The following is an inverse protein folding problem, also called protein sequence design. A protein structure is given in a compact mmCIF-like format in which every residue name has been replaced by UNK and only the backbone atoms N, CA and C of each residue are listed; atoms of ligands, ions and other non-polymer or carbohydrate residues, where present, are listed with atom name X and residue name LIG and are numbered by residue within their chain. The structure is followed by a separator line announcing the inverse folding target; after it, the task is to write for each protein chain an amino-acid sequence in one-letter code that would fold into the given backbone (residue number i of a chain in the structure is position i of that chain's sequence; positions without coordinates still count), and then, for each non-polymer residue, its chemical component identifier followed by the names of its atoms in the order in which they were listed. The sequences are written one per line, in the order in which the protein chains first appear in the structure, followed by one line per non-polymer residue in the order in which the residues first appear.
data_IF_914982983877
#
_entry.id   IF_914982983877
#
_cell.length_a   1.000
_cell.length_b   1.000
_cell.length_c   1.000
_cell.angle_alpha   90.00
_cell.angle_beta   90.00
_cell.angle_gamma   90.00
#
_symmetry.space_group_name_H-M   'P 1'
#
loop_
_entity.id
_entity.type
_entity.pdbx_description
1 polymer ?
#
# COMPACT_ATOMS: atom_id res chain seq x y z
N UNK A 1 2.03 -22.06 -28.58
CA UNK A 1 2.96 -21.49 -27.87
C UNK A 1 2.06 -21.22 -26.45
N UNK A 2 2.80 -21.58 -25.20
CA UNK A 2 2.32 -20.71 -24.13
C UNK A 2 2.93 -19.04 -23.87
N UNK A 3 2.15 -18.60 -23.95
CA UNK A 3 2.18 -16.88 -23.76
C UNK A 3 3.12 -16.81 -22.39
N UNK A 4 4.27 -15.98 -22.51
CA UNK A 4 5.14 -15.72 -21.58
C UNK A 4 4.93 -14.19 -20.97
N UNK A 5 4.41 -13.95 -19.51
CA UNK A 5 4.62 -12.80 -19.13
C UNK A 5 5.38 -12.53 -18.02
N UNK A 6 6.02 -11.71 -17.93
CA UNK A 6 7.15 -11.06 -17.19
C UNK A 6 6.17 -10.55 -16.36
N UNK A 7 6.19 -10.98 -15.04
CA UNK A 7 5.63 -9.98 -13.81
C UNK A 7 6.82 -9.36 -12.96
N UNK A 8 6.75 -8.13 -13.25
CA UNK A 8 7.91 -7.24 -12.96
C UNK A 8 7.84 -6.62 -11.40
N UNK A 9 8.58 -7.21 -10.67
CA UNK A 9 8.92 -6.49 -9.04
C UNK A 9 9.34 -5.58 -8.70
N UNK A 10 9.49 -4.32 -9.15
CA UNK A 10 10.50 -3.00 -8.78
C UNK A 10 11.05 -3.14 -7.49
N UNK A 11 10.28 -3.61 -6.28
CA UNK A 11 10.98 -3.95 -4.93
C UNK A 11 10.09 -4.84 -4.22
N UNK A 12 10.37 -5.16 -2.64
CA UNK A 12 9.53 -6.78 -2.14
C UNK A 12 8.05 -6.50 -1.94
N UNK A 13 7.77 -5.03 -2.14
CA UNK A 13 6.85 -4.46 -1.26
C UNK A 13 4.92 -5.24 -2.00
N UNK A 14 5.41 -5.48 -3.33
CA UNK A 14 4.16 -6.21 -3.84
C UNK A 14 4.53 -7.58 -4.19
N UNK A 15 5.41 -8.18 -3.34
CA UNK A 15 5.03 -10.21 -3.36
C UNK A 15 3.79 -10.46 -2.45
N UNK A 16 3.54 -9.44 -1.72
CA UNK A 16 2.30 -9.55 -0.76
C UNK A 16 1.43 -9.93 -1.75
N UNK A 17 1.01 -9.24 -2.87
CA UNK A 17 -0.10 -9.52 -3.70
C UNK A 17 0.39 -10.50 -4.76
N UNK A 18 1.23 -10.21 -5.57
CA UNK A 18 1.59 -11.44 -6.65
C UNK A 18 2.10 -12.37 -6.25
N UNK A 19 2.62 -12.37 -5.19
CA UNK A 19 3.68 -13.90 -5.05
C UNK A 19 2.74 -15.12 -4.12
N UNK A 20 1.99 -14.42 -3.04
CA UNK A 20 1.47 -15.33 -1.68
C UNK A 20 -0.28 -15.21 -1.95
N UNK A 21 -0.45 -14.52 -3.03
CA UNK A 21 -2.21 -15.20 -3.51
C UNK A 21 -2.68 -16.24 -4.46
N UNK A 22 -3.56 -16.18 -4.57
CA UNK A 22 -4.05 -16.91 -5.85
C UNK A 22 -3.61 -16.50 -7.23
N UNK A 23 -3.01 -15.58 -7.02
CA UNK A 23 -2.23 -14.99 -8.75
C UNK A 23 -1.58 -15.83 -9.79
N UNK A 24 -0.58 -16.57 -9.11
CA UNK A 24 0.08 -17.35 -9.78
C UNK A 24 -0.36 -18.89 -10.09
N UNK A 25 -0.97 -18.85 -9.14
CA UNK A 25 -1.83 -20.29 -9.40
C UNK A 25 -2.33 -19.93 -10.28
N UNK A 26 -3.36 -19.02 -10.70
CA UNK A 26 -4.29 -19.28 -11.43
C UNK A 26 -4.00 -18.71 -13.03
N UNK A 27 -2.66 -18.02 -13.08
CA UNK A 27 -2.08 -17.74 -14.32
C UNK A 27 -1.74 -19.26 -15.06
N UNK A 28 -0.85 -19.83 -13.84
CA UNK A 28 -0.48 -21.25 -14.54
C UNK A 28 -1.63 -21.86 -14.79
N UNK A 29 -2.52 -22.55 -14.29
CA UNK A 29 -3.99 -22.77 -14.35
C UNK A 29 -4.55 -22.32 -15.92
N UNK A 30 -4.38 -21.35 -16.46
CA UNK A 30 -4.49 -20.27 -17.51
C UNK A 30 -3.82 -20.98 -18.68
N UNK A 31 -2.78 -21.56 -18.26
CA UNK A 31 -1.37 -21.91 -19.28
C UNK A 31 -0.43 -20.72 -19.37
N UNK A 32 -0.41 -19.63 -18.64
CA UNK A 32 0.78 -18.88 -19.04
C UNK A 32 1.82 -19.39 -18.84
N UNK A 33 3.01 -18.89 -18.70
CA UNK A 33 4.46 -19.11 -18.76
C UNK A 33 4.70 -17.73 -17.74
N UNK A 34 4.80 -17.67 -16.46
CA UNK A 34 4.83 -17.01 -15.49
C UNK A 34 6.26 -16.60 -15.58
N UNK A 35 6.99 -15.63 -15.53
CA UNK A 35 8.33 -15.27 -15.44
C UNK A 35 8.58 -14.31 -14.70
N UNK A 36 9.10 -14.31 -13.29
CA UNK A 36 9.29 -13.07 -12.24
C UNK A 36 10.70 -12.47 -12.46
N UNK A 37 10.19 -10.84 -13.18
CA UNK A 37 10.97 -10.19 -13.37
C UNK A 37 11.82 -8.96 -12.43
N UNK A 38 13.05 -9.27 -11.91
CA UNK A 38 12.97 -9.33 -10.44
C UNK A 38 14.22 -8.19 -9.86
N UNK A 39 14.00 -6.97 -9.84
CA UNK A 39 14.77 -5.86 -9.15
C UNK A 39 14.56 -5.49 -8.02
N UNK A 40 14.55 -6.70 -7.09
CA UNK A 40 14.69 -6.89 -5.81
C UNK A 40 15.90 -6.83 -5.22
N UNK A 41 16.64 -6.84 -4.19
CA UNK A 41 17.96 -7.22 -3.74
C UNK A 41 17.99 -8.34 -3.53
N UNK A 42 17.41 -9.39 -3.56
CA UNK A 42 17.45 -10.66 -3.38
C UNK A 42 17.00 -11.39 -4.04
N UNK A 43 17.01 -13.05 -4.01
CA UNK A 43 16.83 -13.67 -5.02
C UNK A 43 15.29 -14.14 -4.69
N UNK A 44 14.52 -14.30 -5.54
CA UNK A 44 12.90 -14.95 -5.51
C UNK A 44 13.07 -16.07 -5.89
N UNK A 45 14.07 -16.85 -6.77
CA UNK A 45 14.66 -18.16 -6.38
C UNK A 45 14.88 -18.63 -5.63
N UNK A 46 15.59 -18.35 -5.01
CA UNK A 46 16.85 -18.97 -3.85
C UNK A 46 15.40 -18.73 -2.49
N UNK A 47 14.53 -17.94 -2.10
CA UNK A 47 13.77 -17.58 -1.30
C UNK A 47 12.39 -18.07 -1.31
N UNK A 48 11.86 -18.01 -2.69
CA UNK A 48 10.18 -18.72 -3.04
C UNK A 48 10.67 -19.84 -4.04
N UNK A 49 11.29 -19.87 -4.18
CA UNK A 49 11.71 -21.16 -5.80
C UNK A 49 10.86 -20.81 -6.85
N UNK A 50 10.81 -19.49 -7.34
CA UNK A 50 10.38 -19.11 -8.63
C UNK A 50 11.69 -18.79 -9.53
N UNK A 51 10.85 -18.79 -10.88
CA UNK A 51 11.12 -18.87 -12.16
C UNK A 51 11.54 -17.62 -12.36
N UNK A 52 12.79 -16.65 -12.20
CA UNK A 52 12.72 -15.59 -12.33
C UNK A 52 14.14 -14.98 -13.38
N UNK A 53 13.91 -13.89 -13.43
CA UNK A 53 14.70 -13.06 -14.38
C UNK A 53 15.24 -12.09 -13.70
N UNK A 54 16.58 -12.01 -13.53
CA UNK A 54 17.52 -10.92 -12.53
C UNK A 54 17.83 -9.60 -12.75
N UNK A 55 17.85 -8.33 -12.42
CA UNK A 55 17.87 -7.50 -12.61
C UNK A 55 19.62 -7.03 -11.40
N UNK A 56 20.32 -7.01 -12.40
CA UNK A 56 21.92 -6.88 -11.69
C UNK A 56 22.03 -5.24 -10.86
N UNK A 57 21.21 -4.64 -11.75
CA UNK A 57 21.67 -2.97 -11.58
C UNK A 57 19.94 -2.56 -10.96
N UNK A 58 20.24 -2.28 -9.92
CA UNK A 58 18.99 -1.43 -8.90
C UNK A 58 18.88 -0.41 -9.18
N UNK A 59 20.08 0.32 -9.24
CA UNK A 59 20.06 2.05 -9.05
C UNK A 59 19.63 2.98 -10.40
N UNK A 60 18.94 3.48 -9.89
CA UNK A 60 18.03 4.73 -10.72
C UNK A 60 19.08 6.15 -10.67
N UNK A 61 19.34 6.03 -11.91
CA UNK A 61 19.93 8.05 -12.23
C UNK A 61 19.12 8.93 -10.98
N UNK A 62 20.50 9.50 -10.44
CA UNK A 62 20.05 10.41 -9.88
C UNK A 62 19.69 11.88 -10.04
N UNK A 63 19.66 11.93 -11.53
CA UNK A 63 18.73 13.27 -12.35
C UNK A 63 17.22 12.27 -12.41
N UNK A 64 17.32 11.61 -12.50
CA UNK A 64 15.58 10.85 -12.60
C UNK A 64 15.47 11.04 -11.40
N UNK A 65 16.25 10.37 -10.21
CA UNK A 65 15.24 11.15 -8.77
C UNK A 65 15.11 12.39 -9.08
N UNK A 66 15.61 13.13 -8.92
CA UNK A 66 15.18 14.49 -9.06
C UNK A 66 14.01 14.94 -9.54
N UNK A 67 13.83 14.85 -10.99
CA UNK A 67 13.07 15.03 -11.76
C UNK A 67 11.73 14.30 -10.95
N UNK A 68 11.55 13.30 -11.28
CA UNK A 68 10.59 12.53 -10.37
C UNK A 68 9.98 13.18 -9.42
N UNK A 69 11.13 13.84 -8.50
CA UNK A 69 10.95 15.08 -7.07
C UNK A 69 9.75 16.39 -7.75
N UNK A 70 10.38 16.51 -8.77
CA UNK A 70 10.19 18.06 -9.78
C UNK A 70 8.79 17.73 -9.92
N UNK A 71 8.62 16.44 -10.57
CA UNK A 71 7.03 16.39 -11.45
C UNK A 71 5.81 15.78 -10.37
N UNK A 72 6.39 15.38 -9.11
CA UNK A 72 5.08 15.02 -7.95
C UNK A 72 5.19 16.49 -7.42
N UNK A 73 5.68 17.42 -7.42
CA UNK A 73 5.64 18.65 -6.84
C UNK A 73 4.92 19.25 -7.81
N UNK A 74 4.71 19.43 -9.24
CA UNK A 74 4.46 20.44 -9.68
C UNK A 74 2.75 19.05 -10.05
N UNK A 75 2.64 18.18 -10.22
CA UNK A 75 1.15 17.67 -10.16
C UNK A 75 0.36 18.05 -9.16
N UNK A 76 0.90 18.56 -7.98
CA UNK A 76 0.55 18.77 -6.78
C UNK A 76 0.04 19.76 -6.71
N UNK A 77 0.85 20.53 -7.45
CA UNK A 77 0.94 22.13 -7.59
C UNK A 77 -0.97 22.57 -8.47
N UNK A 78 -0.60 21.90 -9.34
CA UNK A 78 -1.91 21.52 -10.98
C UNK A 78 -2.54 21.42 -9.96
N UNK A 79 -2.68 19.97 -8.99
CA UNK A 79 -4.08 19.22 -8.66
C UNK A 79 -4.48 20.91 -7.68
N UNK A 80 -3.76 21.35 -6.62
CA UNK A 80 -4.26 22.31 -5.73
C UNK A 80 -4.93 23.47 -6.42
N UNK A 81 -4.59 24.24 -7.48
CA UNK A 81 -5.17 25.07 -8.29
C UNK A 81 -6.35 24.40 -9.39
N UNK A 82 -6.30 23.42 -9.92
CA UNK A 82 -7.22 22.57 -10.63
C UNK A 82 -8.75 22.88 -9.75
N UNK A 83 -8.39 22.31 -8.26
CA UNK A 83 -9.49 21.63 -7.65
C UNK A 83 -9.50 22.60 -6.41
N UNK A 84 -8.52 23.51 -6.07
CA UNK A 84 -8.89 25.10 -4.82
C UNK A 84 -8.79 24.31 -3.65
N UNK A 85 -8.23 23.29 -3.48
CA UNK A 85 -8.00 22.54 -2.44
C UNK A 85 -6.29 22.42 -1.85
N UNK A 86 -6.72 22.84 -0.32
CA UNK A 86 -5.32 22.89 0.15
C UNK A 86 -4.57 22.14 0.74
N UNK A 87 -5.29 20.25 0.46
CA UNK A 87 -4.72 19.04 0.94
C UNK A 87 -3.83 18.74 -0.09
N UNK A 88 -3.72 19.13 -1.36
CA UNK A 88 -2.11 18.60 -2.33
C UNK A 88 -1.18 18.93 -1.89
N UNK A 89 -0.55 20.24 -1.17
CA UNK A 89 0.39 20.57 -0.49
C UNK A 89 1.37 19.88 0.99
N UNK A 90 -0.41 19.11 1.08
CA UNK A 90 0.51 18.33 2.36
C UNK A 90 0.74 17.22 1.93
N UNK A 91 0.62 16.44 0.60
CA UNK A 91 1.67 15.33 0.08
C UNK A 91 2.89 15.35 -0.41
N UNK A 92 3.37 16.54 0.03
CA UNK A 92 4.73 17.24 -0.17
C UNK A 92 5.60 16.48 0.75
N UNK A 93 6.62 16.03 0.32
CA UNK A 93 8.37 16.16 1.16
C UNK A 93 8.82 17.32 1.42
N UNK A 94 9.53 17.81 2.28
CA UNK A 94 10.08 18.72 2.98
C UNK A 94 11.32 18.94 2.21
N UNK A 95 11.93 20.17 1.96
CA UNK A 95 13.02 20.14 0.87
C UNK A 95 14.46 20.51 2.14
N UNK A 96 15.48 19.25 1.66
CA UNK A 96 16.43 19.82 2.73
C UNK A 96 17.37 20.93 2.08
N UNK A 97 17.79 21.13 3.02
CA UNK A 97 19.16 22.40 3.38
C UNK A 97 20.21 22.12 3.88
N UNK A 98 20.68 20.44 3.93
CA UNK A 98 21.89 20.16 4.42
C UNK A 98 22.67 19.98 3.94
N UNK A 99 23.76 21.35 3.85
CA UNK A 99 24.95 20.91 2.86
C UNK A 99 24.81 21.86 1.95
N UNK A 100 25.94 22.24 1.57
CA UNK A 100 26.05 23.26 0.12
C UNK A 100 25.24 22.13 -1.27
N UNK A 101 25.47 21.14 -1.38
CA UNK A 101 24.87 20.22 -2.29
C UNK A 101 23.46 19.81 -2.22
N UNK A 102 22.76 19.75 -1.07
CA UNK A 102 21.79 19.53 -0.94
C UNK A 102 20.98 20.75 -0.97
N UNK A 103 21.23 21.51 -0.55
CA UNK A 103 20.91 23.22 -0.88
C UNK A 103 20.78 23.75 -2.36
N UNK A 104 21.70 23.71 -3.02
CA UNK A 104 22.07 23.74 -4.93
C UNK A 104 20.63 22.37 -5.31
N UNK A 105 20.91 21.89 -5.04
CA UNK A 105 19.78 20.10 -5.63
C UNK A 105 18.26 21.35 -5.20
N UNK A 106 18.31 21.81 -4.26
CA UNK A 106 16.72 21.99 -3.77
C UNK A 106 16.49 23.57 -4.57
N UNK A 107 17.56 24.30 -4.80
CA UNK A 107 17.53 25.82 -5.42
C UNK A 107 16.43 25.49 -7.06
N UNK A 108 17.68 24.27 -7.70
CA UNK A 108 17.39 24.22 -8.82
C UNK A 108 16.06 23.10 -9.27
N UNK A 109 15.60 22.52 -8.00
CA UNK A 109 14.38 21.98 -8.01
C UNK A 109 13.17 22.82 -7.60
N UNK A 110 13.32 23.80 -7.05
CA UNK A 110 12.29 25.42 -7.03
C UNK A 110 12.29 25.83 -8.27
N UNK A 111 13.32 26.18 -8.49
CA UNK A 111 13.59 26.95 -9.83
C UNK A 111 12.37 26.11 -10.82
N UNK A 112 13.00 24.46 -11.53
CA UNK A 112 12.45 23.78 -12.46
C UNK A 112 10.54 23.34 -11.54
N UNK A 113 10.12 23.80 -10.50
CA UNK A 113 8.75 23.52 -9.99
C UNK A 113 8.25 24.71 -10.66
N UNK A 114 8.90 26.35 -10.34
CA UNK A 114 8.36 27.48 -10.46
C UNK A 114 8.08 27.41 -12.21
N UNK A 115 9.18 27.29 -13.16
CA UNK A 115 8.57 27.14 -14.45
C UNK A 115 8.04 26.18 -15.10
N UNK A 116 7.29 25.27 -14.84
CA UNK A 116 6.72 23.72 -15.09
C UNK A 116 5.49 23.82 -14.48
N UNK A 117 5.17 24.67 -13.07
CA UNK A 117 3.37 24.03 -12.95
C UNK A 117 2.34 24.77 -13.30
N UNK A 118 2.33 23.53 -14.25
CA UNK A 118 1.35 23.82 -15.48
C UNK A 118 0.82 22.38 -15.98
N UNK A 119 0.02 22.04 -16.38
CA UNK A 119 -0.74 20.74 -17.21
C UNK A 119 0.34 20.73 -18.60
N UNK A 120 0.87 21.29 -19.52
CA UNK A 120 2.05 21.28 -20.41
C UNK A 120 3.69 21.02 -19.60
N UNK A 121 3.80 21.54 -18.48
CA UNK A 121 4.93 21.36 -17.64
C UNK A 121 4.74 19.99 -17.26
N UNK A 122 4.18 19.49 -16.87
CA UNK A 122 4.03 17.94 -16.02
C UNK A 122 4.17 16.89 -17.38
N UNK A 123 4.13 17.50 -18.43
CA UNK A 123 3.98 16.27 -19.70
C UNK A 123 5.57 16.50 -20.02
N UNK A 124 6.08 17.64 -20.39
CA UNK A 124 7.55 18.03 -20.39
C UNK A 124 8.14 17.40 -20.02
N UNK A 125 7.95 17.71 -17.88
CA UNK A 125 9.04 17.00 -17.28
C UNK A 125 9.18 15.29 -17.10
N UNK A 126 7.49 14.91 -17.43
CA UNK A 126 7.33 13.31 -17.63
C UNK A 126 8.46 12.72 -19.36
N UNK A 127 8.44 13.73 -19.72
CA UNK A 127 9.47 12.86 -21.06
C UNK A 127 10.67 13.73 -20.74
N UNK A 128 10.97 14.19 -20.08
CA UNK A 128 12.58 14.94 -19.91
C UNK A 128 12.85 13.19 -18.91
N UNK A 129 12.30 12.70 -17.87
CA UNK A 129 12.50 11.62 -17.00
C UNK A 129 12.42 10.62 -18.21
N UNK A 130 11.49 10.27 -18.97
CA UNK A 130 12.02 8.93 -19.89
C UNK A 130 13.21 9.26 -21.20
N UNK A 131 13.41 10.44 -21.54
CA UNK A 131 14.81 10.70 -22.08
C UNK A 131 16.11 10.25 -21.00
N UNK A 132 16.07 10.96 -19.88
CA UNK A 132 16.87 10.59 -18.81
C UNK A 132 17.42 9.37 -19.14
N UNK A 133 16.15 8.42 -18.74
CA UNK A 133 16.13 6.65 -18.32
C UNK A 133 16.46 6.01 -19.29
N UNK A 134 16.30 6.99 -21.10
CA UNK A 134 16.78 5.77 -22.23
C UNK A 134 18.40 6.01 -22.12
N UNK A 135 18.78 6.90 -21.25
CA UNK A 135 20.42 7.24 -21.48
C UNK A 135 21.78 5.82 -20.53
N UNK A 136 20.40 5.29 -19.54
CA UNK A 136 21.13 4.57 -18.81
C UNK A 136 21.53 3.54 -18.98
N UNK A 137 22.21 2.71 -18.17
CA UNK A 137 22.77 1.35 -18.76
C UNK A 137 21.56 0.46 -18.55
N UNK A 138 20.49 0.85 -16.97
CA UNK A 138 19.73 0.38 -16.82
C UNK A 138 18.98 -0.89 -17.93
N UNK A 139 18.08 1.01 -18.79
CA UNK A 139 18.05 0.76 -19.84
C UNK A 139 18.07 -0.08 -20.46
N UNK A 140 19.68 -0.19 -20.85
CA UNK A 140 20.08 -0.97 -22.14
C UNK A 140 20.13 -2.41 -21.66
N UNK A 141 20.46 -2.31 -20.59
CA UNK A 141 20.09 -3.90 -19.94
C UNK A 141 18.99 -4.35 -20.01
N UNK A 142 17.76 -3.70 -19.14
CA UNK A 142 16.45 -4.06 -19.61
C UNK A 142 16.26 -4.37 -20.64
N UNK A 143 16.38 -3.91 -21.83
CA UNK A 143 15.89 -3.96 -23.53
C UNK A 143 17.19 -5.19 -23.65
N UNK A 144 17.86 -5.41 -23.47
CA UNK A 144 19.16 -6.91 -23.70
C UNK A 144 18.49 -7.76 -23.02
N UNK A 145 17.77 -8.30 -21.97
CA UNK A 145 16.88 -9.10 -21.28
C UNK A 145 15.25 -9.45 -21.87
N UNK A 146 14.66 -8.25 -22.30
CA UNK A 146 13.66 -8.64 -22.91
C UNK A 146 13.91 -9.15 -24.70
N UNK A 147 14.80 -8.32 -25.21
CA UNK A 147 15.30 -8.67 -26.25
C UNK A 147 15.24 -10.77 -26.49
N UNK A 148 16.20 -11.21 -25.26
CA UNK A 148 16.67 -12.14 -25.06
C UNK A 148 15.24 -13.08 -24.52
N UNK A 149 14.50 -12.33 -24.12
CA UNK A 149 13.37 -13.60 -23.26
C UNK A 149 11.93 -13.53 -23.88
N UNK A 150 12.25 -12.84 -24.49
CA UNK A 150 10.96 -12.63 -25.84
C UNK A 150 9.37 -12.79 -24.98
N UNK A 151 9.30 -11.66 -23.54
CA UNK A 151 7.76 -12.06 -23.19
C UNK A 151 6.59 -11.24 -24.12
N UNK A 152 5.51 -12.04 -23.86
CA UNK A 152 4.49 -11.24 -24.61
C UNK A 152 4.02 -10.33 -23.93
N UNK A 153 3.78 -10.09 -22.64
CA UNK A 153 3.33 -8.82 -22.40
C UNK A 153 4.29 -8.82 -20.39
N UNK A 154 4.75 -7.04 -20.35
CA UNK A 154 5.37 -6.93 -18.62
C UNK A 154 3.99 -6.37 -18.03
N UNK A 155 4.01 -7.00 -17.27
CA UNK A 155 3.00 -6.85 -16.18
C UNK A 155 3.79 -6.36 -14.28
N UNK A 156 3.86 -4.73 -14.17
CA UNK A 156 4.76 -4.05 -13.36
C UNK A 156 3.66 -4.33 -12.00
N UNK A 157 4.04 -4.95 -10.82
CA UNK A 157 3.20 -4.53 -9.97
C UNK A 157 3.11 -3.40 -8.93
N UNK A 158 3.54 -2.38 -9.46
CA UNK A 158 3.18 -1.06 -9.26
C UNK A 158 3.72 0.40 -9.82
N UNK A 159 2.40 0.87 -9.94
CA UNK A 159 2.32 2.27 -10.65
C UNK A 159 4.03 3.18 -10.16
N UNK A 160 4.23 3.29 -8.63
CA UNK A 160 5.04 4.40 -7.52
C UNK A 160 6.67 4.44 -8.18
N UNK A 161 6.97 2.99 -8.09
CA UNK A 161 8.54 2.27 -7.97
C UNK A 161 9.49 3.20 -9.35
N UNK A 162 9.90 4.36 -8.60
CA UNK A 162 10.96 5.06 -9.84
C UNK A 162 11.98 4.15 -10.56
N UNK A 163 12.50 3.08 -10.11
CA UNK A 163 13.22 1.43 -10.73
C UNK A 163 12.32 1.18 -11.76
N UNK A 164 10.90 1.39 -11.85
CA UNK A 164 10.21 0.62 -12.77
C UNK A 164 10.66 1.78 -14.21
N UNK A 165 10.91 2.49 -14.20
CA UNK A 165 10.92 3.37 -15.38
C UNK A 165 11.65 3.15 -16.58
N UNK A 166 12.73 2.81 -16.26
CA UNK A 166 13.85 2.23 -17.36
C UNK A 166 13.42 0.78 -18.04
N UNK A 167 12.79 -0.32 -17.22
CA UNK A 167 12.33 -1.42 -17.47
C UNK A 167 10.92 -1.37 -18.51
N UNK A 168 10.30 -0.68 -17.69
CA UNK A 168 9.02 -0.21 -19.28
C UNK A 168 9.01 0.68 -20.29
N UNK A 169 10.08 1.21 -20.44
CA UNK A 169 10.43 2.35 -21.51
C UNK A 169 10.84 1.25 -22.39
N UNK A 170 12.13 0.05 -22.25
CA UNK A 170 12.89 -0.57 -22.75
C UNK A 170 11.37 -1.67 -23.47
N UNK A 171 10.68 -2.19 -22.77
CA UNK A 171 9.30 -2.31 -23.50
C UNK A 171 8.56 -2.34 -24.17
N UNK A 172 8.02 -0.71 -24.10
CA UNK A 172 7.31 -0.36 -24.72
C UNK A 172 8.17 0.32 -25.97
N UNK A 173 9.83 0.46 -26.03
CA UNK A 173 10.27 0.67 -27.32
C UNK A 173 10.77 -0.69 -28.00
N UNK A 174 10.33 -1.92 -27.47
CA UNK A 174 10.45 -3.12 -28.21
C UNK A 174 8.99 -3.27 -28.50
N UNK A 175 7.73 -2.64 -28.66
CA UNK A 175 6.21 -2.95 -28.71
C UNK A 175 5.84 -4.20 -27.73
N UNK A 176 6.54 -4.58 -26.61
CA UNK A 176 5.84 -5.24 -25.92
C UNK A 176 4.61 -4.36 -25.23
N UNK A 177 3.58 -5.02 -24.56
CA UNK A 177 2.47 -4.35 -24.22
C UNK A 177 2.95 -4.08 -22.78
N UNK A 178 2.65 -3.31 -21.83
CA UNK A 178 3.22 -3.19 -20.75
C UNK A 178 1.82 -2.80 -19.75
N UNK A 179 1.69 -3.11 -18.31
CA UNK A 179 0.66 -3.05 -17.87
C UNK A 179 0.97 -2.73 -16.33
N UNK A 180 0.39 -1.41 -15.62
CA UNK A 180 0.73 -1.37 -14.23
C UNK A 180 -0.04 -1.26 -13.38
N UNK A 181 0.10 -1.88 -12.16
CA UNK A 181 -0.70 -2.29 -11.43
C UNK A 181 -1.11 -0.71 -9.87
N UNK A 182 -2.03 -0.19 -9.64
CA UNK A 182 -2.20 0.94 -8.64
C UNK A 182 -1.93 0.40 -7.06
N UNK A 183 -0.82 0.54 -6.77
CA UNK A 183 -0.66 -0.81 -5.61
C UNK A 183 -1.37 0.16 -4.08
N UNK A 184 -1.73 0.85 -4.01
CA UNK A 184 -2.59 1.19 -2.76
C UNK A 184 -3.42 2.87 -3.32
N UNK A 185 -4.81 2.36 -2.42
CA UNK A 185 -6.26 3.17 -2.67
C UNK A 185 -5.63 4.74 -2.53
N UNK A 186 -4.65 5.26 -1.88
CA UNK A 186 -4.39 6.50 -1.68
C UNK A 186 -3.26 7.03 -2.46
N UNK A 187 -2.59 6.64 -3.65
CA UNK A 187 -1.69 6.50 -4.15
C UNK A 187 -1.65 7.57 -5.55
N UNK A 188 -2.85 7.97 -6.01
CA UNK A 188 -3.57 8.53 -7.01
C UNK A 188 -3.37 10.05 -7.25
N UNK A 189 -4.31 10.43 -5.85
CA UNK A 189 -4.59 11.75 -5.67
C UNK A 189 -3.51 12.02 -4.78
N UNK A 190 -2.57 11.02 -4.55
CA UNK A 190 -0.85 11.76 -3.99
C UNK A 190 0.06 11.89 -4.85
N UNK A 191 0.18 12.08 -5.88
CA UNK A 191 0.75 11.86 -7.26
C UNK A 191 1.75 11.49 -7.50
N UNK A 192 1.24 9.83 -7.33
CA UNK A 192 2.38 8.75 -7.23
C UNK A 192 2.30 7.74 -8.75
N UNK A 193 1.83 8.36 -9.52
CA UNK A 193 1.77 7.50 -10.93
C UNK A 193 2.93 8.13 -11.32
N UNK A 194 4.08 7.33 -11.26
CA UNK A 194 5.27 7.77 -11.35
C UNK A 194 5.89 6.84 -13.16
N UNK A 195 5.02 5.75 -13.53
CA UNK A 195 5.41 4.83 -14.78
C UNK A 195 4.39 5.45 -15.51
N UNK A 196 4.13 5.26 -17.10
CA UNK A 196 3.69 5.47 -17.84
C UNK A 196 3.37 4.38 -18.88
N UNK A 197 2.07 3.65 -18.79
CA UNK A 197 2.00 2.17 -19.28
C UNK A 197 1.07 1.92 -20.29
N UNK A 198 0.76 1.17 -21.05
CA UNK A 198 -0.06 1.26 -21.94
C UNK A 198 -1.82 0.70 -21.22
N UNK A 199 -1.51 0.08 -20.04
CA UNK A 199 -2.52 0.14 -19.42
C UNK A 199 -2.52 -0.05 -17.93
N UNK A 200 -3.26 0.29 -17.41
CA UNK A 200 -3.31 0.78 -15.81
C UNK A 200 -4.34 -0.30 -14.92
N UNK A 201 -4.10 -1.35 -14.02
CA UNK A 201 -5.15 -1.89 -13.53
C UNK A 201 -5.16 -1.36 -12.19
N UNK A 202 -6.38 -0.95 -11.40
CA UNK A 202 -7.09 -0.43 -10.60
C UNK A 202 -8.03 -1.19 -9.67
N UNK A 203 -8.21 -1.07 -8.17
CA UNK A 203 -8.88 -1.89 -7.69
C UNK A 203 -10.42 -1.65 -7.85
N UNK A 204 -10.97 -0.18 -8.47
CA UNK A 204 -12.36 0.27 -7.89
C UNK A 204 -12.73 1.42 -8.94
N UNK A 205 -14.02 1.53 -9.18
CA UNK A 205 -14.19 2.37 -10.15
C UNK A 205 -14.31 3.89 -9.52
N UNK A 206 -13.67 3.70 -8.60
CA UNK A 206 -13.77 5.09 -7.95
C UNK A 206 -12.14 5.21 -7.82
N UNK A 207 -11.29 4.68 -7.88
CA UNK A 207 -9.81 4.47 -8.20
C UNK A 207 -9.91 4.66 -9.64
N UNK A 208 -10.59 4.02 -10.96
CA UNK A 208 -10.35 4.94 -12.39
C UNK A 208 -11.08 5.88 -12.08
N UNK A 209 -12.02 6.34 -11.99
CA UNK A 209 -12.46 7.67 -12.10
C UNK A 209 -11.29 8.79 -11.45
N UNK A 210 -10.32 8.37 -10.50
CA UNK A 210 -9.01 9.13 -9.98
C UNK A 210 -8.17 8.98 -11.10
N UNK A 211 -7.82 7.96 -11.41
CA UNK A 211 -6.59 7.96 -12.51
C UNK A 211 -7.31 9.02 -13.73
N UNK A 212 -8.59 8.93 -14.44
CA UNK A 212 -8.51 10.10 -15.30
C UNK A 212 -8.74 11.39 -15.30
N UNK A 213 -9.33 11.62 -13.52
CA UNK A 213 -9.22 12.76 -13.18
C UNK A 213 -7.81 13.81 -12.64
N UNK A 214 -7.01 12.83 -12.60
CA UNK A 214 -5.66 13.70 -12.03
C UNK A 214 -4.39 13.45 -13.48
N UNK A 215 -5.01 12.51 -14.16
CA UNK A 215 -3.77 11.99 -15.55
C UNK A 215 -4.88 12.09 -16.62
N UNK A 216 -5.46 13.40 -17.03
CA UNK A 216 -5.81 13.26 -18.19
C UNK A 216 -5.74 12.86 -19.60
N UNK A 217 -4.37 12.17 -19.76
CA UNK A 217 -3.86 11.89 -20.92
C UNK A 217 -3.63 10.36 -21.04
N UNK A 218 -4.80 10.14 -19.76
CA UNK A 218 -4.58 8.57 -20.27
C UNK A 218 -5.90 8.41 -20.47
N UNK A 219 -6.32 7.33 -21.52
CA UNK A 219 -7.80 7.15 -21.93
C UNK A 219 -8.74 5.81 -21.23
N UNK A 220 -9.70 6.75 -20.91
CA UNK A 220 -10.65 5.40 -20.41
C UNK A 220 -10.10 3.94 -20.62
N UNK A 221 -10.41 3.69 -21.86
CA UNK A 221 -9.89 2.28 -22.42
C UNK A 221 -8.73 1.32 -22.01
N UNK A 222 -7.57 2.34 -21.17
CA UNK A 222 -6.63 1.91 -20.50
C UNK A 222 -6.64 1.37 -19.22
N UNK A 223 -7.89 1.82 -18.38
CA UNK A 223 -7.65 2.06 -17.46
C UNK A 223 -8.85 0.56 -16.62
N UNK A 224 -8.47 -0.55 -16.37
CA UNK A 224 -9.37 -1.43 -16.26
C UNK A 224 -9.43 -1.55 -14.77
N UNK A 225 -10.74 -2.32 -14.04
CA UNK A 225 -10.76 -2.14 -12.57
C UNK A 225 -10.71 -3.72 -12.59
N UNK A 226 -9.64 -3.78 -11.46
CA UNK A 226 -9.47 -5.69 -11.32
C UNK A 226 -9.59 -5.91 -9.80
N UNK A 227 -9.88 -5.09 -8.88
CA UNK A 227 -9.75 -5.54 -8.02
C UNK A 227 -8.18 -5.21 -6.96
N UNK A 228 -8.14 -5.66 -6.08
CA UNK A 228 -6.75 -5.68 -5.36
C UNK A 228 -6.45 -7.54 -4.60
N UNK A 229 -5.20 -8.38 -5.26
CA UNK A 229 -5.32 -9.27 -4.01
C UNK A 229 -5.11 -9.40 -2.98
N UNK A 230 -4.89 -7.71 -2.59
CA UNK A 230 -4.06 -7.85 -1.18
C UNK A 230 -5.42 -8.20 0.09
N UNK A 231 -6.54 -8.53 -0.42
CA UNK A 231 -7.55 -8.82 0.51
C UNK A 231 -8.00 -10.34 0.33
N UNK A 232 -7.26 -10.46 -0.57
CA UNK A 232 -8.02 -12.70 -1.16
C UNK A 232 -7.18 -13.41 0.27
N UNK A 233 -6.24 -12.92 0.91
CA UNK A 233 -5.79 -13.95 2.04
C UNK A 233 -6.85 -14.24 3.25
N UNK A 234 -7.77 -12.72 3.25
CA UNK A 234 -9.16 -12.86 4.38
C UNK A 234 -10.12 -14.29 4.00
N UNK A 235 -9.98 -14.07 2.96
CA UNK A 235 -11.12 -15.28 2.40
C UNK A 235 -10.96 -17.15 1.77
N UNK A 236 -9.44 -17.13 1.95
CA UNK A 236 -8.26 -18.36 2.13
C UNK A 236 -8.59 -19.04 3.28
N UNK A 237 -9.89 -20.40 3.40
CA UNK A 237 -9.76 -20.78 4.15
C UNK A 237 -8.85 -21.73 4.87
N UNK A 238 -7.46 -22.28 3.66
CA UNK A 238 -6.24 -22.86 4.25
C UNK A 238 -5.52 -21.70 5.25
N UNK A 239 -5.67 -20.63 4.96
CA UNK A 239 -4.86 -19.93 6.13
C UNK A 239 -5.51 -19.54 7.47
N UNK A 240 -6.68 -19.88 7.77
CA UNK A 240 -7.68 -20.06 9.30
C UNK A 240 -7.35 -20.90 10.09
N UNK A 241 -6.63 -20.51 11.20
CA UNK A 241 -6.26 -21.45 12.30
C UNK A 241 -7.67 -21.27 13.36
N UNK A 242 -7.77 -22.49 14.20
CA UNK A 242 -9.19 -22.46 15.23
C UNK A 242 -8.12 -21.30 16.19
N UNK A 243 -8.86 -20.89 16.77
CA UNK A 243 -8.68 -20.25 18.09
C UNK A 243 -8.01 -20.35 18.77
N UNK A 244 -8.03 -21.80 19.36
CA UNK A 244 -7.68 -22.58 20.22
C UNK A 244 -6.05 -23.03 19.50
N UNK A 245 -5.56 -23.08 18.52
CA UNK A 245 -4.30 -23.15 17.86
C UNK A 245 -3.62 -22.04 18.04
N UNK A 246 -4.54 -20.86 17.29
CA UNK A 246 -3.33 -19.71 16.88
C UNK A 246 -3.47 -18.76 18.40
N UNK A 247 -4.13 -19.24 19.58
CA UNK A 247 -4.08 -18.60 20.84
C UNK A 247 -3.06 -19.28 21.38
N UNK A 248 -2.75 -21.06 21.19
CA UNK A 248 -1.76 -21.19 22.09
C UNK A 248 -0.52 -20.94 21.44
N UNK A 249 -0.45 -20.64 19.99
CA UNK A 249 1.19 -20.26 19.10
C UNK A 249 1.43 -18.70 19.65
N UNK A 250 0.49 -18.15 20.29
CA UNK A 250 0.53 -16.90 20.81
C UNK A 250 1.09 -16.59 22.52
N UNK A 251 0.78 -17.50 22.84
CA UNK A 251 0.50 -17.96 24.69
C UNK A 251 -0.66 -16.36 24.80
N UNK A 252 -1.62 -17.03 24.33
CA UNK A 252 -3.03 -16.02 24.45
C UNK A 252 -3.46 -16.86 25.53
N UNK A 253 -4.46 -16.29 26.16
CA UNK A 253 -5.30 -16.54 27.01
C UNK A 253 -7.09 -16.60 26.44
N UNK A 254 -7.36 -17.92 26.43
CA UNK A 254 -8.94 -18.48 25.79
C UNK A 254 -9.67 -17.74 26.40
N UNK A 255 -9.99 -17.60 27.71
CA UNK A 255 -10.74 -16.66 28.60
C UNK A 255 -11.10 -15.40 28.15
N UNK A 256 -10.05 -15.24 27.38
CA UNK A 256 -10.23 -13.37 27.14
C UNK A 256 -10.36 -12.80 26.00
N UNK A 257 -11.09 -11.66 25.59
CA UNK A 257 -11.37 -11.31 24.27
C UNK A 257 -10.00 -10.41 23.73
N UNK A 258 -9.91 -10.40 22.81
CA UNK A 258 -8.61 -9.11 22.16
C UNK A 258 -8.89 -8.21 21.47
N UNK A 259 -8.31 -7.07 21.70
CA UNK A 259 -8.47 -5.97 20.76
C UNK A 259 -7.31 -5.93 20.05
N UNK A 260 -7.83 -6.05 18.89
CA UNK A 260 -5.98 -5.44 18.18
C UNK A 260 -6.12 -3.95 18.05
N UNK A 261 -4.52 -3.55 18.74
CA UNK A 261 -4.01 -2.37 18.22
C UNK A 261 -3.21 -2.24 17.31
N UNK A 262 -3.76 -1.92 15.90
CA UNK A 262 -2.64 -1.65 14.60
C UNK A 262 -1.51 -0.54 14.42
N UNK A 263 -0.37 -0.49 15.02
CA UNK A 263 0.49 0.38 15.17
C UNK A 263 0.87 1.12 13.92
N UNK A 264 1.07 2.62 13.50
CA UNK A 264 1.42 2.62 12.71
C UNK A 264 2.52 3.23 12.57
N UNK A 265 3.40 4.04 11.19
CA UNK A 265 4.76 4.70 11.03
C UNK A 265 4.64 5.77 11.64
N UNK A 266 6.33 6.18 12.10
CA UNK A 266 6.20 7.59 13.02
C UNK A 266 6.16 8.44 11.89
N UNK A 267 5.83 8.32 10.66
CA UNK A 267 5.41 9.74 10.17
C UNK A 267 4.02 9.81 9.65
N UNK A 268 3.39 8.81 9.93
CA UNK A 268 1.63 9.19 9.96
C UNK A 268 1.39 9.42 11.33
N UNK A 269 1.65 8.76 12.25
CA UNK A 269 1.57 8.62 13.49
C UNK A 269 2.64 8.94 14.85
N UNK A 270 3.25 10.11 15.06
CA UNK A 270 4.44 10.37 16.12
C UNK A 270 4.45 10.27 17.30
N UNK A 271 3.20 9.75 17.43
CA UNK A 271 2.91 9.24 19.09
C UNK A 271 1.98 8.56 19.59
N UNK A 272 2.09 7.69 18.14
CA UNK A 272 1.04 6.31 18.15
C UNK A 272 1.59 5.69 19.80
N UNK A 273 2.56 4.93 20.28
CA UNK A 273 2.47 4.93 21.43
C UNK A 273 1.87 5.21 22.54
N UNK A 274 1.36 6.51 22.92
CA UNK A 274 0.67 7.17 23.42
C UNK A 274 -0.90 6.70 23.63
N UNK A 275 -1.31 6.88 21.79
CA UNK A 275 -2.68 5.69 21.98
C UNK A 275 -3.32 4.75 22.41
N UNK A 276 -1.68 3.58 22.20
CA UNK A 276 -1.65 2.17 22.59
C UNK A 276 -1.65 2.14 24.26
N UNK A 277 -0.69 3.21 24.81
CA UNK A 277 -1.15 3.61 26.57
C UNK A 277 -3.13 4.30 26.84
N UNK A 278 -3.54 4.71 26.10
CA UNK A 278 -4.79 5.45 26.26
C UNK A 278 -5.67 3.85 26.10
N UNK A 279 -5.41 3.29 25.02
CA UNK A 279 -6.14 1.70 25.09
C UNK A 279 -5.92 1.18 26.23
N UNK A 280 -4.91 0.93 26.89
CA UNK A 280 -4.59 0.26 27.72
C UNK A 280 -5.33 0.24 28.93
N UNK A 281 -5.15 1.27 29.56
CA UNK A 281 -5.72 2.49 30.61
C UNK A 281 -7.48 2.15 30.38
N UNK A 282 -7.97 2.44 29.38
CA UNK A 282 -9.32 2.06 28.78
C UNK A 282 -9.73 0.45 29.30
N UNK A 283 -8.86 0.02 28.72
CA UNK A 283 -8.83 -1.61 28.78
C UNK A 283 -9.12 -2.51 30.22
N UNK A 284 -8.21 -2.09 30.99
CA UNK A 284 -7.77 -1.47 32.52
C UNK A 284 -9.29 -1.65 33.19
N UNK A 285 -9.49 -0.13 32.86
CA UNK A 285 -11.07 0.48 33.79
C UNK A 285 -12.11 -0.88 33.65
N UNK A 286 -12.23 -1.57 32.40
CA UNK A 286 -13.39 -2.28 31.61
C UNK A 286 -13.18 -3.64 32.31
N UNK A 287 -11.43 -4.07 32.53
CA UNK A 287 -11.44 -5.16 33.85
C UNK A 287 -11.80 -5.42 35.07
N UNK A 288 -11.97 -3.88 35.43
CA UNK A 288 -11.98 -3.50 36.40
C UNK A 288 -13.74 -3.51 37.29
N UNK A 289 -14.17 -3.12 35.74
CA UNK A 289 -16.01 -3.58 35.88
C UNK A 289 -16.09 -4.81 35.68
N UNK A 290 -15.39 -6.01 35.76
CA UNK A 290 -15.90 -7.17 35.19
C UNK A 290 -15.68 -7.78 33.78
N UNK A 291 -15.05 -7.36 32.98
CA UNK A 291 -15.19 -7.13 31.61
C UNK A 291 -13.99 -8.14 31.74
N UNK A 292 -13.15 -8.90 30.50
CA UNK A 292 -12.14 -10.36 30.65
C UNK A 292 -11.21 -9.78 29.10
N UNK A 293 -10.93 -8.87 29.16
CA UNK A 293 -10.08 -8.51 28.11
C UNK A 293 -8.30 -8.39 27.95
N UNK A 294 -8.12 -8.30 26.61
CA UNK A 294 -6.44 -8.12 26.43
C UNK A 294 -6.19 -7.75 25.18
N UNK A 295 -4.93 -6.84 24.79
CA UNK A 295 -4.45 -6.27 23.73
C UNK A 295 -3.80 -7.07 22.60
N UNK A 296 -3.60 -7.28 21.55
CA UNK A 296 -3.11 -7.76 20.53
C UNK A 296 -2.27 -6.55 19.96
N UNK A 297 -0.84 -6.01 20.16
CA UNK A 297 -0.13 -4.96 19.93
C UNK A 297 0.29 -5.92 18.59
N UNK A 298 -0.26 -5.19 17.23
CA UNK A 298 0.80 -5.44 15.73
C UNK A 298 1.17 -4.10 15.18
N UNK A 299 2.75 -4.57 15.52
CA UNK A 299 3.37 -3.35 15.00
C UNK A 299 3.33 -3.43 13.43
N UNK A 300 3.51 -2.07 12.88
CA UNK A 300 3.82 -1.05 11.70
C UNK A 300 5.10 -2.13 11.12
N UNK A 301 4.72 -2.82 9.90
CA UNK A 301 6.02 -3.71 9.67
C UNK A 301 7.49 -2.74 9.05
N UNK A 302 7.05 -1.46 8.75
CA UNK A 302 8.09 -0.68 8.29
C UNK A 302 8.11 0.56 9.25
N UNK A 303 8.06 0.49 10.53
CA UNK A 303 8.32 0.77 11.86
C UNK A 303 9.35 0.11 12.50
N UNK A 304 10.62 0.94 12.70
CA UNK A 304 11.62 -0.17 13.24
C UNK A 304 12.26 1.02 14.46
N UNK A 305 11.18 1.62 14.40
CA UNK A 305 11.64 2.64 16.32
C UNK A 305 11.11 1.56 17.08
N UNK A 306 11.71 2.13 18.45
CA UNK A 306 11.59 1.31 20.08
C UNK A 306 10.99 2.29 20.96
N UNK A 307 9.69 2.96 20.18
CA UNK A 307 9.08 3.95 20.77
C UNK A 307 7.78 2.85 22.09
N UNK A 308 7.54 2.20 21.01
CA UNK A 308 6.72 1.29 22.10
C UNK A 308 7.62 0.63 23.38
N UNK A 309 8.13 0.60 23.46
CA UNK A 309 8.96 -0.43 24.33
C UNK A 309 8.69 -0.32 25.88
N UNK A 310 8.68 0.87 26.41
CA UNK A 310 8.45 1.91 27.35
C UNK A 310 6.39 1.11 27.75
N UNK A 311 5.89 1.54 27.00
CA UNK A 311 4.10 1.11 27.20
C UNK A 311 4.16 -0.31 26.90
N UNK A 312 5.09 -1.05 26.30
CA UNK A 312 4.54 -3.01 26.17
C UNK A 312 5.43 -3.17 27.60
N UNK A 313 6.63 -2.36 27.90
CA UNK A 313 6.78 -3.33 29.55
C UNK A 313 5.90 -3.10 30.45
N UNK A 314 5.50 -1.85 30.92
CA UNK A 314 4.29 -1.37 32.01
C UNK A 314 3.41 -2.34 31.76
N UNK A 315 2.40 -2.80 30.46
CA UNK A 315 1.37 -3.54 30.29
C UNK A 315 1.43 -5.00 30.07
N UNK A 316 2.89 -5.47 30.39
CA UNK A 316 3.10 -6.90 29.94
C UNK A 316 2.22 -7.94 30.00
N UNK A 317 1.27 -7.78 31.06
CA UNK A 317 0.41 -8.54 31.68
C UNK A 317 -1.24 -8.54 31.27
N UNK A 318 -1.54 -7.16 30.06
CA UNK A 318 -2.76 -6.80 29.21
C UNK A 318 -2.21 -6.91 27.77
N UNK A 319 -0.82 -6.30 27.40
CA UNK A 319 -0.76 -6.91 26.24
C UNK A 319 0.30 -7.44 25.67
N UNK A 320 -0.41 -8.43 24.56
CA UNK A 320 0.69 -9.22 23.55
C UNK A 320 1.50 -8.50 22.51
N UNK A 321 2.56 -8.54 22.40
CA UNK A 321 2.98 -7.77 21.14
C UNK A 321 3.33 -9.33 19.94
N UNK A 322 2.81 -8.65 18.72
CA UNK A 322 2.92 -10.08 17.82
C UNK A 322 3.42 -9.11 16.69
N UNK A 323 4.81 -9.23 15.87
CA UNK A 323 5.39 -8.90 15.25
C UNK A 323 5.31 -9.59 13.57
N UNK A 324 5.43 -8.47 13.01
CA UNK A 324 5.08 -8.73 11.49
C UNK A 324 6.36 -10.08 11.07
N UNK A 325 5.70 -10.65 10.41
CA UNK A 325 6.58 -11.66 10.23
C UNK A 325 7.54 -11.59 8.52
N UNK A 326 7.73 -10.54 8.42
CA UNK A 326 8.41 -10.01 7.15
C UNK A 326 10.21 -9.92 7.44
N UNK A 327 10.63 -10.15 6.55
CA UNK A 327 12.21 -10.24 6.77
C UNK A 327 12.90 -8.93 6.16
N UNK A 328 13.47 -8.11 7.14
CA UNK A 328 14.69 -7.27 6.15
C UNK A 328 15.17 -8.19 5.14
N UNK A 329 15.62 -7.20 4.48
CA UNK A 329 16.64 -8.01 3.29
C UNK A 329 17.19 -7.12 2.95
N UNK A 330 17.41 -5.34 3.11
CA UNK A 330 18.45 -5.16 2.84
C UNK A 330 18.01 -3.74 3.71
N UNK A 331 18.98 -2.00 3.38
CA UNK A 331 18.88 -1.09 4.55
C UNK A 331 17.49 -0.11 3.73
N UNK A 332 16.70 -0.38 3.08
CA UNK A 332 15.65 0.42 2.85
C UNK A 332 14.21 -0.31 3.54
N UNK A 333 13.50 0.32 3.26
CA UNK A 333 11.68 0.08 3.76
C UNK A 333 11.20 -0.56 2.82
N UNK A 334 11.76 -0.73 1.68
CA UNK A 334 10.77 -1.46 0.80
C UNK A 334 11.92 -2.72 0.38
N UNK A 335 13.46 -2.69 1.02
CA UNK A 335 14.03 -4.08 0.89
C UNK A 335 13.66 -5.21 1.71
N UNK A 336 12.45 -5.71 1.70
CA UNK A 336 11.62 -6.34 2.44
C UNK A 336 10.80 -7.61 1.52
N UNK A 337 11.17 -8.53 2.17
CA UNK A 337 10.60 -10.01 1.81
C UNK A 337 9.37 -10.38 2.94
N UNK A 338 8.10 -9.67 2.66
CA UNK A 338 6.89 -10.00 3.10
C UNK A 338 7.09 -11.68 2.83
N UNK A 339 6.17 -12.23 3.97
CA UNK A 339 6.06 -13.85 4.37
C UNK A 339 4.65 -14.57 3.56
N UNK A 340 4.76 -15.54 3.32
CA UNK A 340 2.60 -16.27 3.56
C UNK A 340 2.51 -16.45 4.99
N UNK A 341 3.25 -16.71 5.55
CA UNK A 341 2.56 -16.57 7.09
C UNK A 341 2.47 -15.51 7.66
N UNK A 342 2.95 -14.23 7.38
CA UNK A 342 2.53 -13.06 8.09
C UNK A 342 1.08 -13.12 7.13
N UNK A 343 1.18 -13.04 6.01
CA UNK A 343 -0.48 -13.01 5.69
C UNK A 343 -1.86 -14.21 6.42
N UNK A 344 -0.97 -15.24 6.90
CA UNK A 344 -2.06 -16.15 7.77
C UNK A 344 -2.17 -15.61 9.14
N UNK A 345 -1.11 -14.56 9.55
CA UNK A 345 -1.04 -14.12 10.91
C UNK A 345 -1.37 -12.94 10.90
N UNK A 346 -1.86 -12.10 10.54
CA UNK A 346 -3.01 -10.95 9.87
C UNK A 346 -4.52 -11.76 9.61
N UNK A 347 -4.41 -12.75 8.50
CA UNK A 347 -5.96 -13.25 8.98
C UNK A 347 -6.46 -13.46 10.08
N UNK A 348 -5.79 -14.25 10.91
CA UNK A 348 -6.03 -14.99 12.43
C UNK A 348 -5.79 -14.12 13.04
N UNK A 349 -5.66 -12.82 13.09
CA UNK A 349 -5.36 -11.51 14.11
C UNK A 349 -7.27 -10.72 13.89
N UNK A 350 -7.30 -11.02 12.72
CA UNK A 350 -8.70 -10.35 12.40
C UNK A 350 -9.65 -10.83 12.45
N UNK A 351 -9.64 -12.84 12.22
CA UNK A 351 -11.04 -13.34 12.72
C UNK A 351 -11.04 -13.09 14.53
N UNK A 352 -10.27 -13.35 15.12
CA UNK A 352 -9.96 -13.74 15.93
C UNK A 352 -9.61 -12.63 17.70
N UNK A 353 -9.39 -11.47 17.03
CA UNK A 353 -10.23 -10.42 17.48
C UNK A 353 -11.64 -9.52 17.23
N UNK A 354 -11.97 -8.82 18.76
CA UNK A 354 -13.18 -8.25 18.89
C UNK A 354 -13.61 -6.88 17.24
N UNK A 355 -12.15 -6.07 17.64
CA UNK A 355 -12.24 -5.08 16.77
C UNK A 355 -10.54 -4.68 16.57
N UNK A 356 -10.66 -3.72 16.14
CA UNK A 356 -9.27 -2.96 15.81
C UNK A 356 -9.46 -1.63 15.92
N UNK A 357 -8.46 -0.99 16.53
CA UNK A 357 -7.83 0.13 16.50
C UNK A 357 -6.71 0.90 16.05
N UNK A 358 -6.84 1.74 16.27
CA UNK A 358 -5.17 2.72 15.17
C UNK A 358 -5.85 3.51 14.51
N UNK A 359 -4.57 4.65 14.01
CA UNK A 359 -4.68 6.31 13.23
C UNK A 359 -4.66 5.91 11.90
N UNK A 360 -5.82 6.07 11.53
CA UNK A 360 -6.19 6.35 10.28
C UNK A 360 -5.69 5.02 9.21
N UNK A 361 -5.19 3.82 9.74
CA UNK A 361 -4.38 2.82 8.86
C UNK A 361 -5.80 2.31 7.91
N UNK A 362 -5.41 1.59 6.53
CA UNK A 362 -6.48 1.23 6.19
C UNK A 362 -6.31 -0.41 6.73
N UNK A 363 -5.94 -1.10 7.40
CA UNK A 363 -5.97 -2.39 8.57
C UNK A 363 -8.13 -2.39 8.50
N UNK A 364 -8.38 -1.22 8.76
CA UNK A 364 -9.82 -1.33 8.87
C UNK A 364 -10.69 -1.90 7.83
N UNK A 365 -10.02 -2.25 6.11
CA UNK A 365 -10.65 -3.03 5.63
C UNK A 365 -10.07 -4.33 5.34
N UNK A 366 -9.14 -4.89 6.37
CA UNK A 366 -8.38 -6.16 6.35
C UNK A 366 -9.81 -6.59 8.23
N UNK A 367 -9.82 -5.62 8.56
CA UNK A 367 -11.05 -6.08 9.69
C UNK A 367 -12.67 -6.69 9.16
N UNK A 368 -12.95 -5.61 8.40
CA UNK A 368 -14.23 -5.47 8.00
C UNK A 368 -14.56 -6.72 7.48
N UNK A 369 -13.24 -7.27 6.27
CA UNK A 369 -13.47 -8.56 5.71
C UNK A 369 -13.77 -10.33 6.63
N UNK A 370 -13.47 -9.82 7.88
CA UNK A 370 -14.01 -10.62 9.04
C UNK A 370 -15.19 -9.98 9.79
N UNK A 371 -15.62 -9.00 9.40
CA UNK A 371 -16.92 -8.57 9.96
C UNK A 371 -16.45 -7.80 11.12
N UNK A 372 -15.71 -7.56 11.38
CA UNK A 372 -15.26 -6.84 13.18
C UNK A 372 -14.95 -4.82 12.46
N UNK A 373 -15.42 -4.27 13.34
CA UNK A 373 -15.52 -2.95 13.47
C UNK A 373 -14.19 -2.59 13.75
N UNK A 374 -14.06 -1.07 13.38
CA UNK A 374 -12.97 -0.62 13.57
C UNK A 374 -13.17 0.67 14.33
N UNK A 375 -12.25 1.27 15.51
CA UNK A 375 -12.11 2.85 16.21
C UNK A 375 -10.93 3.15 15.22
N UNK A 376 -10.83 4.48 15.23
CA UNK A 376 -10.05 5.31 14.76
C UNK A 376 -9.95 6.49 15.74
N UNK A 377 -8.69 6.41 16.05
CA UNK A 377 -8.40 7.65 16.74
C UNK A 377 -8.13 9.35 16.53
N UNK A 378 -8.98 9.83 16.65
CA UNK A 378 -8.84 11.40 16.15
C UNK A 378 -8.42 12.48 17.24
N UNK A 379 -8.16 12.36 18.10
CA UNK A 379 -7.91 13.58 19.23
C UNK A 379 -6.27 13.62 19.11
N UNK A 380 -5.75 15.08 19.64
CA UNK A 380 -4.53 14.95 19.44
C UNK A 380 -3.71 14.50 20.98
N UNK A 381 -2.58 14.19 21.01
CA UNK A 381 -2.10 13.86 22.33
C UNK A 381 -1.21 14.90 22.90
N UNK A 382 -1.08 15.16 24.14
CA UNK A 382 -0.61 16.51 25.16
C UNK A 382 0.85 16.83 24.97
N UNK A 383 1.76 15.74 24.38
CA UNK A 383 2.66 15.50 24.14
C UNK A 383 3.32 16.20 22.53
N UNK A 384 2.08 16.39 21.74
CA UNK A 384 2.51 17.05 20.99
C UNK A 384 3.05 18.04 20.51
N UNK A 385 4.17 18.47 19.76
CA UNK A 385 5.19 19.61 19.78
C UNK A 385 4.87 20.56 18.75
N UNK A 386 4.80 21.56 19.25
CA UNK A 386 4.90 22.56 17.68
C UNK A 386 5.75 22.11 16.35
N UNK A 387 4.69 22.21 15.46
CA UNK A 387 5.61 22.28 13.83
C UNK A 387 5.50 20.11 13.75
N UNK A 388 5.17 19.55 14.44
CA UNK A 388 4.83 18.23 14.52
C UNK A 388 3.28 17.69 13.43
N UNK A 389 2.80 17.62 12.93
CA UNK A 389 1.43 17.48 12.21
C UNK A 389 0.93 16.78 13.25
N UNK A 390 -0.10 17.23 13.05
CA UNK A 390 -1.58 17.08 13.67
C UNK A 390 -2.40 15.73 13.27
N UNK A 391 -2.41 14.02 13.92
CA UNK A 391 -3.23 13.20 13.21
C UNK A 391 -4.30 13.66 12.63
N UNK A 392 -5.31 14.50 13.02
CA UNK A 392 -6.63 14.71 12.65
C UNK A 392 -6.51 15.34 11.07
N UNK A 393 -5.60 15.80 10.53
CA UNK A 393 -4.94 15.94 9.44
C UNK A 393 -5.09 14.95 7.83
N UNK A 394 -4.82 13.80 9.00
CA UNK A 394 -4.82 12.62 8.17
C UNK A 394 -5.85 12.27 7.70
N UNK A 395 -7.04 12.36 8.05
CA UNK A 395 -8.59 12.03 8.02
C UNK A 395 -9.08 12.75 6.99
N UNK A 396 -8.42 14.53 6.72
CA UNK A 396 -8.68 15.05 5.47
C UNK A 396 -8.10 14.94 3.98
N UNK A 397 -7.26 13.96 4.37
CA UNK A 397 -6.82 13.13 2.80
C UNK A 397 -7.86 12.72 1.85
N UNK A 398 -7.54 12.99 0.56
CA UNK A 398 -8.30 12.74 -0.63
C UNK A 398 -8.57 11.57 -0.67
N UNK A 399 -8.47 10.35 -0.16
CA UNK A 399 -8.26 9.10 0.06
C UNK A 399 -9.45 8.80 1.00
N UNK A 400 -9.42 9.60 1.99
CA UNK A 400 -10.86 9.68 3.15
C UNK A 400 -12.19 9.92 3.08
N UNK A 401 -11.82 10.77 1.57
CA UNK A 401 -13.42 11.69 1.24
C UNK A 401 -13.95 10.67 0.48
N UNK A 402 -13.80 9.23 0.46
CA UNK A 402 -14.42 7.91 -0.35
C UNK A 402 -15.16 7.39 0.29
N UNK A 403 -15.43 7.36 2.25
CA UNK A 403 -15.94 7.23 2.95
C UNK A 403 -17.58 7.65 2.63
N UNK A 404 -18.18 6.77 2.00
CA UNK A 404 -19.61 7.18 2.56
C UNK A 404 -20.82 8.09 3.09
N UNK A 405 -20.53 7.11 4.24
CA UNK A 405 -20.75 8.05 5.68
C UNK A 405 -19.68 8.23 6.63
N UNK A 406 -19.67 9.39 7.87
CA UNK A 406 -18.85 9.18 8.77
C UNK A 406 -18.84 7.74 10.04
N UNK A 407 -19.80 7.12 9.75
CA UNK A 407 -20.41 6.02 10.16
C UNK A 407 -19.94 4.84 9.87
N UNK A 408 -18.95 4.69 8.68
CA UNK A 408 -17.80 3.87 8.11
C UNK A 408 -16.89 3.61 9.06
N UNK A 409 -16.41 4.51 10.52
CA UNK A 409 -15.60 3.56 11.21
C UNK A 409 -15.96 5.06 12.62
N UNK A 410 -15.86 4.11 13.56
CA UNK A 410 -15.99 4.75 15.20
C UNK A 410 -14.83 5.74 15.29
N UNK A 411 -15.39 7.07 14.95
CA UNK A 411 -14.09 7.86 15.57
C UNK A 411 -13.93 8.35 17.02
N UNK A 412 -13.24 7.87 17.81
CA UNK A 412 -12.72 8.39 18.79
C UNK A 412 -11.87 10.08 18.97
N UNK A 413 -12.65 10.90 19.03
CA UNK A 413 -12.97 12.71 18.96
C UNK A 413 -12.27 12.81 20.55
N UNK A 414 -12.09 12.76 21.26
CA UNK A 414 -11.73 12.40 22.70
C UNK A 414 -11.24 11.35 23.42
N UNK A 415 -10.15 11.02 24.44
CA UNK A 415 -9.70 10.13 24.98
C UNK A 415 -10.98 9.27 26.03
N UNK A 416 -11.48 10.52 26.53
CA UNK A 416 -12.24 10.50 27.83
C UNK A 416 -13.65 8.98 27.50
N UNK A 417 -13.71 9.30 25.76
CA UNK A 417 -14.79 8.68 25.21
C UNK A 417 -14.91 6.88 25.07
N UNK A 418 -13.38 6.78 25.07
CA UNK A 418 -12.72 5.51 24.32
C UNK A 418 -12.85 4.50 25.30
N UNK A 419 -12.75 4.46 26.52
CA UNK A 419 -13.49 3.28 26.96
C UNK A 419 -14.74 2.95 26.84
N UNK A 420 -16.05 4.07 26.77
CA UNK A 420 -17.27 3.80 26.35
C UNK A 420 -17.57 3.48 25.23
N UNK A 421 -16.85 3.59 24.37
CA UNK A 421 -16.54 3.59 22.94
C UNK A 421 -16.65 1.81 22.65
N UNK A 422 -15.35 1.62 23.43
CA UNK A 422 -15.01 -0.06 23.63
C UNK A 422 -16.07 -0.80 24.47
N UNK A 423 -16.55 -0.54 25.30
CA UNK A 423 -17.59 -0.87 25.85
C UNK A 423 -18.17 -1.39 25.16
N UNK A 424 -18.61 -0.29 24.52
CA UNK A 424 -20.27 -0.59 23.03
C UNK A 424 -20.01 -1.63 22.22
N UNK A 425 -19.08 -1.41 21.40
CA UNK A 425 -18.47 -2.49 20.55
C UNK A 425 -18.67 -4.09 21.04
N UNK A 426 -18.21 -4.00 22.16
CA UNK A 426 -17.56 -5.62 22.56
C UNK A 426 -19.04 -6.10 23.50
N UNK A 427 -20.25 -5.37 23.68
CA UNK A 427 -21.30 -5.88 23.99
C UNK A 427 -22.40 -5.23 22.89
N UNK A 428 -22.31 -5.14 21.87
CA UNK A 428 -22.38 -5.52 20.71
C UNK A 428 -24.06 -4.05 20.49
N UNK A 429 -23.86 -2.91 21.34
CA UNK A 429 -24.43 -2.23 21.39
C UNK A 429 -23.72 -1.04 20.24
N UNK A 430 -23.15 -0.89 19.69
CA UNK A 430 -22.31 -0.15 18.44
C UNK A 430 -21.93 -1.17 17.61
N UNK A 431 -21.81 -0.95 16.26
CA UNK A 431 -20.86 -1.86 15.40
C UNK A 431 -21.40 -0.17 14.11
N UNK A 432 -20.58 -0.37 13.48
CA UNK A 432 -19.85 0.45 12.02
C UNK A 432 -19.62 -0.94 10.85
N UNK A 433 -20.04 -2.15 11.10
CA UNK A 433 -19.54 -2.86 10.16
C UNK A 433 -20.32 -2.70 8.80
N UNK A 434 -21.73 -2.84 8.88
CA UNK A 434 -22.33 -2.59 7.83
C UNK A 434 -21.76 -1.06 6.64
N UNK A 435 -21.99 -0.05 7.28
CA UNK A 435 -21.14 1.26 6.80
C UNK A 435 -20.04 0.93 6.30
N UNK A 436 -19.00 0.34 7.04
CA UNK A 436 -17.62 -0.19 6.60
C UNK A 436 -17.26 -1.05 5.35
N UNK A 437 -18.75 -2.08 5.35
CA UNK A 437 -18.66 -2.76 4.36
C UNK A 437 -18.75 -1.90 2.46
N UNK A 438 -19.89 -0.93 3.22
CA UNK A 438 -20.46 -0.14 1.50
C UNK A 438 -18.86 0.53 1.53
N UNK A 439 -17.96 1.02 2.29
CA UNK A 439 -16.70 1.95 2.32
C UNK A 439 -15.72 0.78 1.19
N UNK A 440 -15.85 -0.55 2.12
CA UNK A 440 -14.81 -1.54 1.83
C UNK A 440 -15.11 -1.70 -0.23
N UNK A 441 -16.61 -1.91 -0.22
CA UNK A 441 -16.70 -2.16 -1.77
C UNK A 441 -16.57 -0.82 -2.79
N UNK A 442 -16.31 0.25 -1.77
CA UNK A 442 -15.90 1.38 -2.86
C UNK A 442 -14.77 1.32 -2.66
N UNK A 443 -13.82 0.88 -1.95
CA UNK A 443 -12.47 1.56 -2.25
C UNK A 443 -11.97 -0.06 -2.75
N UNK A 444 -11.89 -1.71 -2.37
CA UNK A 444 -11.74 -2.68 -3.39
C UNK A 444 -12.11 -2.92 -4.06
N UNK A 445 -13.18 -2.84 -4.16
CA UNK A 445 -13.92 -3.08 -5.65
C UNK A 445 -15.29 -4.31 -4.96
N UNK A 446 -16.35 -4.42 -5.54
CA UNK A 446 -17.07 -5.47 -5.02
C UNK A 446 -16.88 -6.54 -5.17
N UNK A 447 -15.97 -7.18 -5.63
CA UNK A 447 -15.70 -8.92 -5.38
C UNK A 447 -13.84 -8.90 -5.40
N UNK A 448 -13.89 -8.36 -4.09
CA UNK A 448 -12.46 -8.70 -3.50
C UNK A 448 -11.90 -10.14 -3.26
N UNK A 449 -12.31 -11.09 -3.26
CA UNK A 449 -11.69 -12.27 -3.45
C UNK A 449 -11.54 -12.83 -4.73
N UNK A 450 -11.83 -11.79 -5.79
CA UNK A 450 -11.66 -12.39 -7.04
C UNK A 450 -10.65 -11.32 -7.69
N UNK A 451 -9.77 -11.30 -7.38
CA UNK A 451 -9.11 -9.72 -7.60
C UNK A 451 -7.79 -10.26 -8.65
N UNK A 452 -7.45 -11.32 -8.12
CA UNK A 452 -6.91 -12.02 -9.48
C UNK A 452 -7.05 -13.02 -10.33
N UNK A 453 -7.96 -13.23 -10.39
CA UNK A 453 -9.04 -13.86 -11.34
C UNK A 453 -9.09 -12.66 -12.01
N UNK A 454 -9.62 -11.34 -11.91
CA UNK A 454 -10.38 -9.87 -12.84
C UNK A 454 -8.56 -9.63 -13.64
N UNK A 455 -7.25 -9.86 -12.45
CA UNK A 455 -6.21 -9.13 -13.02
C UNK A 455 -6.08 -10.60 -14.65
N UNK A 456 -6.36 -11.82 -14.65
CA UNK A 456 -5.32 -12.51 -15.48
C UNK A 456 -6.87 -12.65 -16.54
N UNK A 457 -8.00 -11.87 -16.37
CA UNK A 457 -8.99 -11.88 -17.66
C UNK A 457 -8.29 -10.09 -17.89
N UNK A 458 -7.95 -9.13 -17.35
CA UNK A 458 -7.47 -8.03 -18.01
C UNK A 458 -6.34 -8.54 -19.08
N UNK A 459 -5.52 -9.14 -18.29
CA UNK A 459 -3.97 -9.91 -19.35
C UNK A 459 -4.35 -10.40 -20.68
N UNK A 460 -5.51 -11.42 -19.99
CA UNK A 460 -5.76 -12.46 -21.56
C UNK A 460 -6.57 -11.16 -22.50
N UNK A 461 -7.20 -10.44 -22.15
CA UNK A 461 -8.16 -9.07 -23.34
C UNK A 461 -6.73 -8.48 -23.37
N UNK A 462 -6.13 -7.83 -23.25
CA UNK A 462 -4.87 -7.08 -23.55
C UNK A 462 -4.24 -7.91 -24.67
N UNK A 463 -3.72 -9.44 -24.79
CA UNK A 463 -3.07 -10.24 -25.41
C UNK A 463 -4.09 -10.62 -26.60
N UNK A 464 -5.21 -10.90 -26.61
CA UNK A 464 -5.94 -11.08 -27.96
C UNK A 464 -6.23 -9.77 -28.46
N UNK A 465 -5.98 -8.75 -28.04
CA UNK A 465 -6.23 -7.09 -29.27
C UNK A 465 -5.40 -7.32 -29.64
N UNK A 466 -4.35 -7.45 -29.13
CA UNK A 466 -2.63 -7.38 -29.49
C UNK A 466 -2.58 -8.53 -30.89
N UNK A 467 -3.22 -9.53 -30.76
CA UNK A 467 -3.24 -10.53 -31.78
C UNK A 467 -4.02 -10.35 -33.00
N UNK A 468 -5.23 -9.91 -32.51
CA UNK A 468 -5.87 -9.25 -33.37
C UNK A 468 -5.73 -8.24 -34.52
N UNK A 469 -4.83 -7.18 -33.71
CA UNK A 469 -3.83 -6.31 -34.80
C UNK A 469 -2.80 -7.38 -35.39
N UNK A 470 -2.14 -7.97 -35.65
CA UNK A 470 -1.16 -8.74 -36.12
C UNK A 470 -1.84 -9.62 -37.43
N UNK A 471 -2.65 -9.91 -37.41
CA UNK A 471 -4.25 -10.82 -38.65
C UNK A 471 -4.74 -9.76 -38.89
#
# INVERSE_FOLDING_TARGET
MSKKIFVFFPDGVGLRNFAFTQFKTLGEQKGYDIVYWNNTVFSLEKELGFKEVKIENHRISRLTSIYTRIRKHIELNVSRKKFNDDVYPTYKFPFSYNGIKNTLITLFTKVMIGLNSSEKGIVRIRKRINSLERATEKYRYCKAQLQAHQPDLVFCTTQRATQSISALLAAQDLGIPTVSFVYSWDNVPKAMQVVETDYYFVWSELMKNEVLKYYPFINERQVIVTGTPQFEPHYDAELMQTKKDFFATYNLDLSKKYICYSGDDETTSPLDQHYLEDLANAVRSLNAKGHNLGIIYRKCPVDTTTRYDAVLAENNDLIVAIDPLWKPMGTNWNEILPTKEDLALLHNICAHTELVTNVCSSTVFDFVAHQKPCIYFNYEQPQLKKGIRDIGQNYKYVHFRSMPTQEAAVFCTNKADLESLVEKIITAKLSNVSECEKWYAIVAGPTPKQASQKIWEGISGILQEQGGKLA
#
